data_IF_739160113699
#
_entry.id   IF_739160113699
#
_cell.length_a   1.000
_cell.length_b   1.000
_cell.length_c   1.000
_cell.angle_alpha   90.00
_cell.angle_beta   90.00
_cell.angle_gamma   90.00
#
_symmetry.space_group_name_H-M   'P 1'
#
loop_
_entity.id
_entity.type
_entity.pdbx_description
1 polymer ?
#
# COMPACT_ATOMS: atom_id res chain seq x y z
N UNK A 1 -3.63 -21.56 -60.75
CA UNK A 1 -2.87 -21.27 -59.12
C UNK A 1 -3.58 -20.64 -58.61
N UNK A 2 -4.78 -21.16 -57.33
CA UNK A 2 -5.53 -20.11 -56.77
C UNK A 2 -4.12 -19.93 -55.78
N UNK A 3 -4.17 -18.10 -55.71
CA UNK A 3 -3.73 -17.51 -54.82
C UNK A 3 -4.62 -17.65 -53.31
N UNK A 4 -3.77 -18.65 -52.06
CA UNK A 4 -4.74 -18.22 -51.00
C UNK A 4 -4.23 -16.80 -50.19
N UNK A 5 -5.08 -15.58 -50.00
CA UNK A 5 -4.78 -14.64 -49.83
C UNK A 5 -4.86 -14.97 -47.63
N UNK A 6 -4.15 -15.07 -47.45
CA UNK A 6 -3.84 -15.03 -45.70
C UNK A 6 -4.57 -13.67 -45.06
N UNK A 7 -5.85 -13.96 -44.66
CA UNK A 7 -6.38 -12.60 -44.05
C UNK A 7 -6.01 -12.87 -42.72
N UNK A 8 -4.71 -12.00 -42.38
CA UNK A 8 -4.33 -11.84 -41.20
C UNK A 8 -5.20 -10.73 -40.61
N UNK A 9 -5.58 -11.51 -39.76
CA UNK A 9 -6.60 -11.06 -38.21
C UNK A 9 -5.92 -10.20 -37.41
N UNK A 10 -5.93 -8.79 -37.24
CA UNK A 10 -5.04 -8.17 -36.56
C UNK A 10 -6.01 -7.89 -35.43
N UNK A 11 -6.13 -8.46 -34.05
CA UNK A 11 -6.83 -8.44 -33.53
C UNK A 11 -6.37 -7.03 -32.34
N UNK A 12 -6.60 -5.88 -32.95
CA UNK A 12 -6.31 -5.04 -32.30
C UNK A 12 -7.21 -5.32 -30.40
N UNK A 13 -6.39 -5.26 -29.41
CA UNK A 13 -6.99 -5.46 -27.92
C UNK A 13 -6.83 -4.11 -27.78
N UNK A 14 -8.30 -3.99 -27.62
CA UNK A 14 -8.27 -2.29 -27.05
C UNK A 14 -8.25 -2.54 -25.29
N UNK A 15 -7.11 -1.88 -24.92
CA UNK A 15 -6.72 -1.36 -24.02
C UNK A 15 -8.06 -0.33 -23.61
N UNK A 16 -8.70 -0.82 -22.66
CA UNK A 16 -9.59 -0.31 -21.97
C UNK A 16 -8.71 0.26 -20.61
N UNK A 17 -8.36 1.33 -20.07
CA UNK A 17 -7.69 1.92 -19.19
C UNK A 17 -9.24 2.02 -18.70
N UNK A 18 -9.49 1.41 -17.63
CA UNK A 18 -10.89 2.11 -16.43
C UNK A 18 -10.30 2.48 -15.82
N UNK A 19 -10.90 4.00 -15.61
CA UNK A 19 -10.15 4.82 -14.30
C UNK A 19 -11.14 3.88 -13.00
N UNK A 20 -9.91 3.38 -12.29
CA UNK A 20 -10.57 2.63 -10.70
C UNK A 20 -10.53 0.85 -11.08
N UNK A 21 -9.73 0.83 -12.03
CA UNK A 21 -9.28 -0.81 -11.75
C UNK A 21 -8.38 -1.24 -10.79
N UNK A 22 -9.03 -2.34 -10.01
CA UNK A 22 -8.15 -2.54 -9.32
C UNK A 22 -6.92 -3.47 -10.31
N UNK A 23 -5.71 -3.25 -9.25
CA UNK A 23 -4.16 -3.45 -9.84
C UNK A 23 -3.99 -4.86 -10.93
N UNK A 24 -5.17 -5.67 -10.01
CA UNK A 24 -4.67 -7.10 -10.76
C UNK A 24 -3.75 -7.97 -9.94
N UNK A 25 -3.07 -7.56 -8.80
CA UNK A 25 -2.18 -8.34 -7.76
C UNK A 25 -2.37 -7.78 -6.82
N UNK A 26 -2.16 -8.64 -5.67
CA UNK A 26 -2.95 -8.56 -4.11
C UNK A 26 -1.53 -8.54 -3.57
N UNK A 27 -1.21 -8.00 -2.82
CA UNK A 27 0.16 -8.44 -1.65
C UNK A 27 0.48 -9.64 -1.01
N UNK A 28 1.00 -10.45 -0.59
CA UNK A 28 1.24 -11.67 0.12
C UNK A 28 1.70 -11.38 1.18
N UNK A 29 1.63 -12.82 2.19
CA UNK A 29 1.99 -12.35 3.59
C UNK A 29 3.45 -12.31 3.76
N UNK A 30 4.20 -13.13 2.70
CA UNK A 30 6.00 -12.30 2.34
C UNK A 30 6.36 -11.52 1.75
N UNK A 31 5.80 -10.83 1.26
CA UNK A 31 5.52 -9.25 0.77
C UNK A 31 5.44 -8.65 2.09
N UNK A 32 4.50 -8.50 2.62
CA UNK A 32 3.76 -7.90 3.55
C UNK A 32 4.92 -8.04 5.24
N UNK A 33 5.43 -8.99 5.25
CA UNK A 33 7.01 -9.66 5.99
C UNK A 33 7.63 -8.71 5.86
N UNK A 34 8.33 -8.35 4.61
CA UNK A 34 9.41 -8.06 3.88
C UNK A 34 9.42 -6.50 3.88
N UNK A 35 8.41 -6.13 4.07
CA UNK A 35 8.31 -4.55 3.68
C UNK A 35 8.38 -4.18 5.17
N UNK A 36 7.28 -4.65 6.29
CA UNK A 36 7.58 -4.35 7.94
C UNK A 36 8.91 -4.58 8.19
N UNK A 37 9.89 -5.66 7.92
CA UNK A 37 11.26 -5.83 8.09
C UNK A 37 11.90 -4.51 7.69
N UNK A 38 11.71 -3.68 6.66
CA UNK A 38 12.51 -2.16 5.92
C UNK A 38 11.91 -1.29 7.52
N UNK A 39 11.12 -1.33 7.73
CA UNK A 39 10.61 -0.03 8.94
C UNK A 39 11.89 -0.36 9.93
N UNK A 40 12.61 -0.14 10.19
CA UNK A 40 14.02 0.13 10.89
C UNK A 40 13.24 0.71 12.06
N UNK A 41 14.41 0.05 14.16
CA UNK A 41 13.84 0.77 14.69
C UNK A 41 14.00 2.31 14.79
N UNK A 42 13.28 3.35 15.17
CA UNK A 42 13.34 4.42 15.38
C UNK A 42 12.87 5.03 14.15
N UNK A 43 12.26 4.89 12.74
CA UNK A 43 11.89 5.32 11.22
C UNK A 43 10.50 5.96 11.81
N UNK A 44 9.83 5.10 12.78
CA UNK A 44 8.69 6.26 13.22
C UNK A 44 9.08 6.98 14.47
N UNK A 45 9.12 8.10 14.38
CA UNK A 45 9.50 9.26 15.55
C UNK A 45 9.01 8.81 16.66
N UNK A 46 9.59 9.07 18.19
CA UNK A 46 8.68 8.98 19.09
C UNK A 46 7.16 9.70 18.91
N UNK A 47 6.20 9.38 20.11
CA UNK A 47 4.77 10.00 19.95
C UNK A 47 4.92 10.97 20.89
N UNK A 48 4.32 11.82 20.84
CA UNK A 48 4.11 12.99 21.77
C UNK A 48 4.51 12.68 23.73
N UNK A 49 4.15 11.81 23.73
CA UNK A 49 4.03 10.94 25.55
C UNK A 49 5.39 10.69 25.22
N UNK A 50 6.48 10.58 24.37
CA UNK A 50 7.59 10.06 24.36
C UNK A 50 7.96 8.37 24.43
N UNK A 51 6.96 7.88 24.17
CA UNK A 51 6.86 6.18 23.67
C UNK A 51 7.26 5.85 22.28
N UNK A 52 8.73 5.50 21.80
CA UNK A 52 9.02 4.67 20.80
C UNK A 52 7.99 3.40 20.50
N UNK A 53 7.14 3.97 19.24
CA UNK A 53 6.24 2.99 18.45
C UNK A 53 6.64 1.91 17.60
N UNK A 54 6.37 1.22 17.73
CA UNK A 54 6.97 -0.34 16.87
C UNK A 54 5.61 -0.34 16.10
N UNK A 55 6.08 -0.91 14.77
CA UNK A 55 5.12 -1.34 14.16
C UNK A 55 3.76 -2.49 13.72
N UNK A 56 4.00 -3.30 15.24
CA UNK A 56 2.96 -4.07 15.48
C UNK A 56 2.35 -3.43 16.53
N UNK A 57 2.55 -2.80 16.99
CA UNK A 57 1.51 -1.49 17.59
C UNK A 57 0.38 -0.72 16.80
N UNK A 58 0.17 -0.82 15.23
CA UNK A 58 -0.46 -0.43 14.24
C UNK A 58 -1.37 -1.50 14.08
N UNK A 59 -2.94 -0.92 14.27
CA UNK A 59 -3.63 -1.66 12.95
C UNK A 59 -2.60 -1.36 11.32
N UNK A 60 -2.60 -1.99 10.73
CA UNK A 60 -1.82 -1.90 9.21
C UNK A 60 -2.71 -1.94 7.99
N UNK A 61 -2.70 -0.98 7.35
CA UNK A 61 -3.92 -0.98 6.54
C UNK A 61 -2.78 -1.18 5.25
N UNK A 62 -2.88 -2.19 4.45
CA UNK A 62 -1.88 -2.11 3.29
C UNK A 62 -2.42 -2.38 1.74
N UNK A 63 -2.48 -1.51 0.67
CA UNK A 63 -3.23 -1.58 -0.66
C UNK A 63 -2.28 -1.77 -1.74
N UNK A 64 -2.29 -2.23 -3.03
CA UNK A 64 -1.55 -2.63 -4.08
C UNK A 64 -2.00 -1.42 -4.82
N UNK A 65 -0.86 -0.71 -5.78
CA UNK A 65 -0.98 -0.32 -6.80
C UNK A 65 -0.22 -0.14 -7.56
N UNK A 66 -0.10 -0.08 -9.09
CA UNK A 66 1.25 -0.03 -10.00
C UNK A 66 1.79 1.80 -10.24
N UNK A 67 2.99 1.58 -9.75
CA UNK A 67 3.67 2.86 -10.90
C UNK A 67 4.60 2.22 -12.03
N UNK A 68 3.99 2.72 -13.51
CA UNK A 68 4.60 2.31 -14.44
C UNK A 68 4.80 0.58 -14.21
N UNK A 69 5.95 -0.45 -14.99
CA UNK A 69 5.84 -1.27 -14.23
C UNK A 69 6.38 -1.71 -12.42
N UNK A 70 6.35 -1.17 -11.78
CA UNK A 70 6.50 -1.67 -10.51
C UNK A 70 5.08 -1.82 -9.82
N UNK A 71 5.46 -3.21 -8.92
CA UNK A 71 4.08 -3.09 -7.87
C UNK A 71 4.73 -2.37 -7.26
N UNK A 72 3.49 -1.83 -6.41
CA UNK A 72 4.10 -0.76 -4.99
C UNK A 72 2.59 -1.02 -4.24
N UNK A 73 3.32 -0.66 -2.98
CA UNK A 73 2.28 -0.66 -1.63
C UNK A 73 2.26 0.60 -1.17
N UNK A 74 0.72 0.75 -0.61
CA UNK A 74 0.65 2.48 0.17
C UNK A 74 0.37 1.55 1.75
N UNK A 75 0.58 1.98 1.89
CA UNK A 75 0.32 2.08 3.74
C UNK A 75 -0.18 2.80 4.70
N UNK A 76 -1.29 2.42 5.79
CA UNK A 76 -1.57 2.92 6.63
C UNK A 76 -1.66 2.47 7.47
N UNK A 77 -0.99 3.22 8.90
CA UNK A 77 -0.48 2.52 10.03
C UNK A 77 -1.23 3.60 11.20
N UNK A 78 -2.31 3.12 11.82
CA UNK A 78 -3.03 3.56 12.67
C UNK A 78 -2.81 2.73 13.95
N UNK A 79 -2.54 3.54 15.15
CA UNK A 79 -2.81 3.52 16.44
C UNK A 79 -3.86 3.08 17.02
N UNK A 80 -4.63 2.57 17.26
CA UNK A 80 -6.07 1.86 17.76
C UNK A 80 -5.93 3.11 18.87
N UNK A 81 -6.35 3.87 19.24
CA UNK A 81 -7.25 4.94 19.84
C UNK A 81 -8.49 4.48 20.94
N UNK A 82 -9.00 3.68 20.18
CA UNK A 82 -10.48 3.49 21.24
C UNK A 82 -11.35 2.51 20.25
N UNK A 83 -12.23 2.24 21.31
CA UNK A 83 -12.99 0.97 20.88
C UNK A 83 -14.01 0.92 19.40
N UNK A 84 -13.57 1.75 18.60
CA UNK A 84 -14.07 2.05 17.51
C UNK A 84 -13.42 1.60 16.31
N UNK A 85 -12.11 1.60 16.44
CA UNK A 85 -10.84 1.51 16.06
C UNK A 85 -10.38 -0.21 15.52
N UNK A 86 -10.02 -0.57 14.84
CA UNK A 86 -9.86 -2.07 14.34
C UNK A 86 -8.40 -1.99 15.55
N UNK A 87 -8.51 -3.53 15.84
CA UNK A 87 -7.08 -3.99 17.09
C UNK A 87 -6.12 -4.28 15.65
N UNK A 88 -4.80 -4.04 16.53
CA UNK A 88 -3.33 -4.05 15.93
C UNK A 88 -3.59 -4.83 15.24
N UNK A 89 -3.06 -5.18 13.99
CA UNK A 89 -3.32 -6.39 12.95
C UNK A 89 -2.66 -5.78 11.39
N UNK A 90 -2.83 -6.76 10.59
CA UNK A 90 -2.68 -6.42 9.26
C UNK A 90 -3.64 -6.76 8.67
N UNK A 91 -4.47 -5.88 7.46
CA UNK A 91 -5.52 -5.64 6.79
C UNK A 91 -5.10 -4.79 5.66
N UNK A 92 -4.97 -6.38 4.43
CA UNK A 92 -4.37 -6.22 2.80
C UNK A 92 -6.43 -5.50 2.39
N UNK A 93 -6.21 -4.76 1.56
CA UNK A 93 -7.54 -3.60 1.11
C UNK A 93 -7.13 -3.50 -0.36
N UNK A 94 -8.09 -3.66 -1.09
CA UNK A 94 -8.22 -3.42 -2.56
C UNK A 94 -7.83 -1.93 -3.20
N UNK A 95 -7.41 -0.98 -2.03
CA UNK A 95 -7.36 0.14 -2.63
C UNK A 95 -7.46 1.31 -1.48
N UNK A 96 -6.03 1.83 -1.60
CA UNK A 96 -6.42 3.33 -0.66
C UNK A 96 -7.68 4.09 -0.22
N UNK A 97 -8.74 3.68 -1.04
CA UNK A 97 -10.06 3.81 -0.72
C UNK A 97 -10.69 3.79 0.46
N UNK A 98 -10.28 2.56 0.91
CA UNK A 98 -10.31 1.33 1.80
C UNK A 98 -9.58 1.54 3.15
N UNK A 99 -9.07 2.53 3.07
CA UNK A 99 -8.32 3.54 4.23
C UNK A 99 -9.23 4.09 5.30
N UNK A 100 -8.89 3.97 6.38
CA UNK A 100 -9.93 5.23 7.86
C UNK A 100 -9.28 6.08 7.04
N UNK A 101 -9.92 7.39 6.89
CA UNK A 101 -10.03 8.37 6.70
C UNK A 101 -9.67 9.70 8.00
N UNK A 102 -8.41 9.63 8.16
CA UNK A 102 -7.67 10.69 9.32
C UNK A 102 -6.92 11.55 8.82
N UNK A 103 -7.03 12.53 9.10
CA UNK A 103 -6.42 14.20 8.85
C UNK A 103 -5.00 14.72 9.65
N UNK A 104 -5.30 13.69 11.34
CA UNK A 104 -4.46 14.46 11.96
C UNK A 104 -4.09 12.95 12.72
N UNK A 105 -3.21 13.12 14.04
CA UNK A 105 -2.81 12.04 14.91
C UNK A 105 -1.67 12.24 15.10
N UNK A 106 -0.83 12.78 14.38
CA UNK A 106 0.87 12.97 14.23
C UNK A 106 1.34 11.27 13.90
N UNK A 107 2.31 11.22 13.95
CA UNK A 107 2.73 9.59 14.38
C UNK A 107 1.77 8.53 15.50
N UNK A 108 0.90 8.58 15.27
CA UNK A 108 -0.56 7.69 15.97
C UNK A 108 -0.96 7.24 14.56
N UNK A 109 -0.32 7.81 13.65
CA UNK A 109 -0.55 7.90 11.98
C UNK A 109 0.23 7.90 10.91
N UNK A 110 0.94 6.83 10.38
CA UNK A 110 1.74 6.76 9.78
C UNK A 110 1.50 6.34 8.05
N UNK A 111 1.88 6.94 6.87
CA UNK A 111 1.43 6.78 5.76
C UNK A 111 2.98 6.70 5.32
N UNK A 112 3.04 5.18 4.47
CA UNK A 112 4.24 4.92 3.83
C UNK A 112 3.75 4.17 2.32
N UNK A 113 5.05 4.16 1.37
CA UNK A 113 4.93 4.05 -0.07
C UNK A 113 5.99 3.17 0.24
N UNK A 114 5.91 1.46 -0.50
CA UNK A 114 6.69 0.68 -0.62
C UNK A 114 6.70 -0.38 -1.66
N UNK A 115 8.17 -0.45 -2.70
CA UNK A 115 8.38 -0.44 -3.68
C UNK A 115 8.95 -1.79 -3.90
N UNK A 116 7.63 -2.96 -4.52
CA UNK A 116 8.09 -3.90 -4.20
C UNK A 116 9.38 -5.04 -5.16
N UNK A 117 9.55 -3.88 -6.21
CA UNK A 117 10.32 -4.65 -7.34
C UNK A 117 11.74 -4.84 -6.81
N UNK A 118 12.48 -3.36 -6.25
CA UNK A 118 13.34 -2.80 -5.60
C UNK A 118 13.55 -3.21 -4.14
N UNK A 119 12.36 -4.16 -3.36
CA UNK A 119 12.46 -4.23 -2.26
C UNK A 119 12.69 -2.64 -0.78
N UNK A 120 12.37 -1.78 -1.48
CA UNK A 120 12.67 -0.40 -0.91
C UNK A 120 11.85 0.07 -0.62
N UNK A 121 11.68 0.82 1.02
CA UNK A 121 10.87 1.55 1.52
C UNK A 121 10.98 3.44 1.07
N UNK A 122 9.90 3.92 -0.03
CA UNK A 122 10.51 4.82 -0.67
C UNK A 122 10.03 6.03 0.14
N UNK A 123 8.88 5.97 0.86
CA UNK A 123 8.41 6.75 2.17
C UNK A 123 7.89 6.29 3.29
N UNK A 124 8.33 7.30 4.53
CA UNK A 124 7.52 6.78 5.46
C UNK A 124 6.93 7.95 6.33
N UNK A 125 6.23 8.72 6.55
CA UNK A 125 5.52 9.64 6.89
C UNK A 125 4.65 9.76 8.21
N UNK A 126 4.53 10.60 8.91
CA UNK A 126 3.51 10.93 9.95
C UNK A 126 2.20 12.12 9.15
N UNK A 127 0.87 11.55 10.45
CA UNK A 127 0.27 12.69 10.01
C UNK A 127 0.56 14.07 11.04
N UNK A 128 0.16 15.26 9.91
CA UNK A 128 0.41 16.27 10.69
C UNK A 128 -0.26 16.26 12.13
N UNK A 129 -0.12 17.36 12.84
CA UNK A 129 -1.14 17.74 14.23
C UNK A 129 -2.22 18.59 13.50
N UNK A 130 -3.37 18.37 14.27
CA UNK A 130 -4.13 19.65 13.97
C UNK A 130 -4.10 20.79 15.14
#
# INVERSE_FOLDING_TARGET
MKKIGIVQLILAAAVTTTLGATPGWTPDAATISKLESNIKPGDIPKLGSGHRPIVTEYARYYAPYMAGDHRMIRGELVRPMGSNMKPAGIYVVDSEKDFPLIFDGGCSIVNLVYDVETARLVSLKCNGYA
#
